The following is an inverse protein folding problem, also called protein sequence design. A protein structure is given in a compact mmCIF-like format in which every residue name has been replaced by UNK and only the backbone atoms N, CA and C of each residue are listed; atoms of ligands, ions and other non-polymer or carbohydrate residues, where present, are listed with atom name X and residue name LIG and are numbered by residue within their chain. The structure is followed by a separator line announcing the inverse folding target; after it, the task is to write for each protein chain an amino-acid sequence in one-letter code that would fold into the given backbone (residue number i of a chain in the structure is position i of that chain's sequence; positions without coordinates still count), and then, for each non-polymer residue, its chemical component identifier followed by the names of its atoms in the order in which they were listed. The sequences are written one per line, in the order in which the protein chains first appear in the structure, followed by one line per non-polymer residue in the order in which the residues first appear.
data_IF_768044790077
#
_entry.id   IF_768044790077
#
_cell.length_a   1.000
_cell.length_b   1.000
_cell.length_c   1.000
_cell.angle_alpha   90.00
_cell.angle_beta   90.00
_cell.angle_gamma   90.00
#
_symmetry.space_group_name_H-M   'P 1'
#
loop_
_entity.id
_entity.type
_entity.pdbx_description
1 polymer ?
#
# COMPACT_ATOMS: atom_id res chain seq x y z
N UNK A 1 17.76 46.85 -1.62
CA UNK A 1 18.81 45.21 -1.76
C UNK A 1 19.44 44.91 -0.97
N UNK A 2 18.68 43.72 -0.64
CA UNK A 2 19.38 42.61 0.21
C UNK A 2 19.46 41.47 -0.13
N UNK A 3 20.60 40.87 -0.24
CA UNK A 3 20.92 39.46 -1.13
C UNK A 3 20.46 38.65 0.04
N UNK A 4 19.11 37.97 -1.40
CA UNK A 4 19.02 36.38 -0.54
C UNK A 4 19.39 35.56 -1.11
N UNK A 5 20.75 35.01 0.03
CA UNK A 5 21.79 34.13 0.17
C UNK A 5 20.77 32.67 -0.35
N UNK A 6 21.68 32.51 -2.01
CA UNK A 6 21.66 31.12 -2.52
C UNK A 6 22.79 29.83 -1.43
N UNK A 7 21.98 29.25 -0.87
CA UNK A 7 22.77 28.03 0.05
C UNK A 7 22.39 27.58 0.78
N UNK A 8 20.91 26.53 0.24
CA UNK A 8 21.30 25.33 0.34
C UNK A 8 20.61 24.35 0.15
N UNK A 9 21.10 23.81 -1.19
CA UNK A 9 20.68 22.26 -2.02
C UNK A 9 20.24 21.37 -0.68
N UNK A 10 18.99 21.29 -0.09
CA UNK A 10 18.02 20.59 0.27
C UNK A 10 18.25 19.08 -0.53
N UNK A 11 19.30 18.06 -0.03
CA UNK A 11 18.72 16.83 -0.90
C UNK A 11 17.64 16.02 -0.57
N UNK A 12 16.77 16.47 -0.99
CA UNK A 12 15.32 15.69 -0.86
C UNK A 12 15.12 14.59 -1.50
N UNK A 13 15.40 13.27 -1.19
CA UNK A 13 15.26 12.24 -1.92
C UNK A 13 14.57 11.73 -2.51
N UNK A 14 13.39 11.57 -1.73
CA UNK A 14 12.09 10.98 -2.00
C UNK A 14 10.91 11.75 -1.29
N UNK A 15 9.78 11.98 -2.11
CA UNK A 15 8.71 11.80 -1.12
C UNK A 15 7.70 11.02 -1.38
N UNK A 16 7.07 10.67 -0.27
CA UNK A 16 5.99 9.86 -0.18
C UNK A 16 4.33 10.74 -0.20
N UNK A 17 3.92 9.92 -1.12
CA UNK A 17 2.24 10.35 -0.88
C UNK A 17 1.71 8.87 0.08
N UNK A 18 1.50 9.05 1.52
CA UNK A 18 0.59 8.23 2.29
C UNK A 18 -0.78 8.47 2.34
N UNK A 19 -1.23 7.13 1.45
CA UNK A 19 -2.75 7.59 1.44
C UNK A 19 -3.70 6.74 1.81
N UNK A 20 -4.58 6.92 3.02
CA UNK A 20 -5.69 6.33 3.63
C UNK A 20 -6.72 6.24 2.16
N UNK A 21 -6.88 5.29 1.98
CA UNK A 21 -8.05 4.83 1.09
C UNK A 21 -9.20 4.24 1.60
N UNK A 22 -10.25 5.15 1.30
CA UNK A 22 -11.61 4.63 1.77
C UNK A 22 -12.55 3.54 0.83
N UNK A 23 -11.72 3.19 0.03
CA UNK A 23 -12.45 2.15 -1.16
C UNK A 23 -12.28 0.92 0.00
N UNK A 24 -11.39 0.59 0.74
CA UNK A 24 -11.73 -0.48 1.61
C UNK A 24 -11.46 -0.67 3.16
N UNK A 25 -11.49 0.70 3.18
CA UNK A 25 -12.61 1.40 4.78
C UNK A 25 -13.20 0.20 5.21
N UNK A 26 -13.52 -0.14 6.70
CA UNK A 26 -14.75 -0.27 7.00
C UNK A 26 -15.97 -0.49 6.52
N UNK A 27 -16.52 0.57 6.17
CA UNK A 27 -17.69 0.89 6.01
C UNK A 27 -18.39 0.93 4.52
N UNK A 28 -16.99 1.39 3.94
CA UNK A 28 -16.98 1.19 1.99
C UNK A 28 -17.68 -0.40 2.22
N UNK A 29 -16.20 -1.04 2.57
CA UNK A 29 -16.27 -2.37 2.19
C UNK A 29 -17.55 -3.31 2.61
N UNK A 30 -18.23 -2.84 3.49
CA UNK A 30 -19.65 -3.38 4.63
C UNK A 30 -21.04 -3.31 3.12
N UNK A 31 -20.60 -1.72 2.75
CA UNK A 31 -21.72 -1.27 1.50
C UNK A 31 -21.69 -2.15 0.52
N UNK A 32 -20.55 -2.26 0.38
CA UNK A 32 -19.83 -2.92 -1.39
C UNK A 32 -19.76 -4.32 -1.01
N UNK A 33 -20.01 -4.74 0.11
CA UNK A 33 -19.89 -6.43 0.12
C UNK A 33 -18.85 -7.02 0.13
N UNK A 34 -17.98 -6.26 0.37
CA UNK A 34 -16.11 -7.28 0.03
C UNK A 34 -16.11 -8.40 1.09
N UNK A 35 -14.95 -8.88 0.17
CA UNK A 35 -14.67 -10.27 0.98
C UNK A 35 -13.97 -10.43 2.33
N UNK A 36 -14.17 -11.02 3.15
CA UNK A 36 -13.14 -10.74 4.21
C UNK A 36 -11.95 -12.51 4.34
N UNK A 37 -11.34 -12.21 5.29
CA UNK A 37 -10.38 -10.99 5.54
C UNK A 37 -9.72 -9.83 4.48
N UNK A 38 -10.11 -10.92 3.07
CA UNK A 38 -9.17 -9.58 1.85
C UNK A 38 -10.36 -10.09 0.62
N UNK A 39 -10.07 -8.97 0.04
CA UNK A 39 -11.35 -9.11 -1.23
C UNK A 39 -10.54 -8.70 -2.52
N UNK A 40 -10.00 -9.44 -3.56
CA UNK A 40 -9.12 -9.70 -4.19
C UNK A 40 -9.66 -8.24 -5.35
N UNK A 41 -10.67 -8.59 -5.61
CA UNK A 41 -11.17 -7.14 -6.67
C UNK A 41 -10.80 -6.22 -6.05
N UNK A 42 -11.38 -5.44 -5.07
CA UNK A 42 -10.98 -4.70 -4.15
C UNK A 42 -9.08 -4.18 -4.54
N UNK A 43 -8.50 -4.85 -3.77
CA UNK A 43 -7.31 -5.04 -3.77
C UNK A 43 -6.40 -4.48 -5.72
N UNK A 44 -7.20 -5.55 -6.76
CA UNK A 44 -7.10 -5.32 -8.19
C UNK A 44 -7.32 -3.91 -8.35
N UNK A 45 -8.53 -3.47 -7.81
CA UNK A 45 -9.00 -1.93 -7.96
C UNK A 45 -7.72 -1.29 -7.59
N UNK A 46 -7.57 -1.57 -6.59
CA UNK A 46 -6.18 -0.48 -5.76
C UNK A 46 -4.66 -0.28 -6.28
N UNK A 47 -4.34 -1.98 -6.93
CA UNK A 47 -2.97 -2.20 -7.69
C UNK A 47 -3.57 -1.38 -9.15
N UNK A 48 -4.70 -1.14 -9.69
CA UNK A 48 -4.82 -0.48 -11.08
C UNK A 48 -4.62 0.78 -11.38
N UNK A 49 -5.14 1.00 -9.92
CA UNK A 49 -5.18 2.45 -10.00
C UNK A 49 -3.48 2.72 -9.79
N UNK A 50 -2.75 2.03 -9.11
CA UNK A 50 -1.01 2.59 -8.91
C UNK A 50 -0.40 2.27 -10.50
N UNK A 51 -0.98 1.23 -10.93
CA UNK A 51 -0.07 1.01 -12.47
C UNK A 51 -0.90 2.02 -13.17
N UNK A 52 -1.73 2.41 -13.10
CA UNK A 52 -2.27 4.07 -13.98
C UNK A 52 -1.52 5.38 -13.19
N UNK A 53 -1.43 5.49 -12.32
CA UNK A 53 -0.37 6.65 -11.80
C UNK A 53 0.78 6.22 -12.20
N UNK A 54 1.67 5.06 -11.84
CA UNK A 54 2.87 5.11 -12.32
C UNK A 54 3.03 5.32 -13.97
N UNK A 55 1.97 4.92 -14.57
CA UNK A 55 1.96 5.30 -16.33
C UNK A 55 1.78 6.69 -16.95
N UNK A 56 0.69 6.94 -15.95
CA UNK A 56 0.83 9.19 -16.13
C UNK A 56 1.83 9.68 -15.68
N UNK A 57 2.32 9.45 -15.24
CA UNK A 57 3.54 9.92 -13.51
C UNK A 57 4.92 9.22 -13.78
N UNK A 58 5.77 9.53 -14.61
CA UNK A 58 7.10 9.32 -15.29
C UNK A 58 8.06 9.40 -13.88
N UNK A 59 8.20 10.58 -12.79
CA UNK A 59 8.59 10.64 -11.91
C UNK A 59 8.58 9.54 -10.47
N UNK A 60 7.04 9.06 -10.49
CA UNK A 60 6.58 8.15 -9.38
C UNK A 60 7.77 6.57 -10.15
N UNK A 61 8.78 6.37 -9.18
CA UNK A 61 9.65 5.38 -9.20
C UNK A 61 9.00 3.96 -8.66
N UNK A 62 8.31 4.21 -7.93
CA UNK A 62 7.74 3.05 -7.36
C UNK A 62 6.62 2.69 -6.33
N UNK A 63 5.64 2.09 -6.19
CA UNK A 63 4.55 2.05 -5.14
C UNK A 63 4.36 1.25 -4.14
N UNK A 64 4.11 0.94 -3.17
CA UNK A 64 3.77 -0.26 -2.33
C UNK A 64 2.05 0.10 -1.93
N UNK A 65 1.48 -0.94 -1.83
CA UNK A 65 -0.17 -1.06 -1.84
C UNK A 65 -0.16 -2.40 -0.37
N UNK A 66 -1.13 -1.88 1.13
CA UNK A 66 -1.09 -3.29 1.31
C UNK A 66 -3.12 -2.81 2.07
N UNK A 67 -4.23 -3.69 2.20
CA UNK A 67 -5.63 -3.16 2.56
C UNK A 67 -5.65 -2.41 1.68
N UNK A 68 -5.95 -1.20 2.58
CA UNK A 68 -6.92 -0.21 2.02
C UNK A 68 -5.56 1.18 1.91
N UNK A 69 -4.27 1.36 1.51
CA UNK A 69 -3.41 2.61 1.51
C UNK A 69 -2.41 1.64 0.41
N UNK A 70 -1.86 3.00 -0.43
CA UNK A 70 -1.05 3.40 -1.36
C UNK A 70 0.10 4.38 -0.67
N UNK A 71 1.08 3.91 -0.44
CA UNK A 71 2.66 4.94 -1.11
C UNK A 71 3.10 4.92 -2.10
N UNK A 72 3.20 6.10 -2.67
CA UNK A 72 3.74 6.36 -3.74
C UNK A 72 4.81 6.94 -3.28
N UNK A 73 6.29 6.73 -4.33
CA UNK A 73 7.13 6.95 -4.22
C UNK A 73 7.71 7.76 -5.49
N UNK A 74 8.03 9.30 -4.75
CA UNK A 74 8.62 10.07 -6.47
C UNK A 74 10.38 10.52 -6.80
N UNK A 75 10.72 10.31 -7.48
CA UNK A 75 12.26 10.59 -7.59
C UNK A 75 12.20 11.98 -7.24
N UNK A 76 13.61 12.16 -6.92
CA UNK A 76 14.22 13.64 -6.49
C UNK A 76 14.49 14.52 -7.61
N UNK A 77 15.14 13.57 -8.80
CA UNK A 77 16.02 14.20 -10.02
C UNK A 77 14.20 14.51 -11.34
N UNK A 78 14.45 16.21 -10.95
CA UNK A 78 13.52 17.67 -11.60
C UNK A 78 12.22 16.20 -11.02
N UNK A 79 11.36 16.95 -9.58
CA UNK A 79 10.07 16.36 -10.16
C UNK A 79 9.34 17.42 -10.54
N UNK A 80 8.50 16.77 -11.49
CA UNK A 80 7.39 17.87 -11.98
C UNK A 80 6.55 18.45 -11.29
N UNK A 81 6.51 17.86 -10.12
CA UNK A 81 5.84 18.83 -9.22
C UNK A 81 5.79 19.57 -8.04
N UNK A 82 6.35 21.12 -8.03
CA UNK A 82 6.84 21.46 -7.20
C UNK A 82 6.08 21.49 -5.49
N UNK A 83 7.08 21.37 -4.50
CA UNK A 83 6.46 20.89 -3.33
C UNK A 83 5.48 21.61 -2.91
N UNK A 84 4.85 23.01 -3.39
CA UNK A 84 3.76 23.89 -2.80
C UNK A 84 2.68 23.41 -3.28
N UNK A 85 2.21 22.52 -4.43
CA UNK A 85 1.49 22.24 -5.04
C UNK A 85 1.02 20.92 -4.46
N UNK A 86 -0.13 20.74 -3.57
CA UNK A 86 -0.46 19.40 -2.98
C UNK A 86 -1.71 18.87 -4.12
N UNK A 87 -1.08 18.31 -5.42
CA UNK A 87 -2.39 17.89 -6.70
C UNK A 87 -2.47 16.32 -5.75
N UNK A 88 -1.97 15.75 -4.41
CA UNK A 88 -1.31 13.93 -5.03
C UNK A 88 -2.73 13.30 -4.09
N UNK A 89 -3.57 13.58 -3.60
CA UNK A 89 -4.64 12.86 -3.44
C UNK A 89 -5.42 12.77 -4.71
N UNK A 90 -5.56 13.93 -5.79
CA UNK A 90 -6.55 14.16 -6.80
C UNK A 90 -5.95 12.89 -7.44
N UNK A 91 -4.73 12.50 -7.65
CA UNK A 91 -4.10 11.72 -9.00
C UNK A 91 -4.70 10.13 -8.51
N UNK A 92 -4.89 9.72 -7.22
CA UNK A 92 -5.30 8.73 -7.08
C UNK A 92 -6.89 8.66 -7.14
N UNK A 93 -7.46 9.88 -7.04
CA UNK A 93 -8.87 9.57 -7.62
C UNK A 93 -9.33 9.64 -8.50
N UNK A 94 -8.42 10.50 -9.14
CA UNK A 94 -8.69 10.75 -10.94
C UNK A 94 -8.64 8.68 -11.37
N UNK A 95 -7.59 8.34 -10.80
CA UNK A 95 -7.16 6.75 -11.79
C UNK A 95 -8.07 6.09 -11.07
N UNK A 96 -8.72 5.89 -10.08
CA UNK A 96 -9.77 5.60 -9.59
C UNK A 96 -11.15 5.38 -9.78
N UNK A 97 -11.44 6.83 -10.45
CA UNK A 97 -12.84 7.27 -11.52
C UNK A 97 -12.50 6.21 -12.88
N UNK A 98 -11.41 6.29 -13.25
CA UNK A 98 -11.45 5.60 -14.35
C UNK A 98 -11.18 3.81 -14.42
N UNK A 99 -10.75 3.52 -13.35
CA UNK A 99 -10.38 1.97 -13.17
C UNK A 99 -11.49 1.50 -12.63
N UNK A 100 -12.90 1.59 -11.70
CA UNK A 100 -13.46 0.97 -11.14
C UNK A 100 -14.37 0.04 -12.07
N UNK A 101 -14.78 1.27 -13.59
CA UNK A 101 -15.62 0.75 -14.17
C UNK A 101 -14.93 -0.67 -14.85
N UNK A 102 -13.58 -0.99 -14.39
CA UNK A 102 -12.64 -1.66 -15.87
C UNK A 102 -12.53 -2.48 -14.75
N UNK A 103 -12.37 -2.66 -13.43
CA UNK A 103 -12.18 -3.58 -12.61
C UNK A 103 -13.15 -4.29 -11.71
N UNK A 104 -14.34 -3.32 -11.56
CA UNK A 104 -15.51 -3.92 -11.07
C UNK A 104 -16.38 -3.16 -11.59
N UNK A 105 -16.72 -4.18 -13.16
CA UNK A 105 -17.64 -4.03 -14.00
C UNK A 105 -19.54 -4.11 -13.32
N UNK A 106 -19.31 -4.68 -12.38
CA UNK A 106 -20.34 -5.46 -11.97
C UNK A 106 -20.76 -4.51 -10.74
N UNK A 107 -20.15 -3.72 -10.43
CA UNK A 107 -20.30 -3.37 -9.00
C UNK A 107 -20.76 -1.90 -8.92
N UNK A 108 -22.42 -1.68 -8.78
CA UNK A 108 -22.27 -0.35 -8.61
C UNK A 108 -21.60 0.52 -7.35
N UNK A 109 -21.29 1.48 -7.50
CA UNK A 109 -20.49 2.66 -6.35
C UNK A 109 -21.40 3.23 -5.77
N UNK A 110 -22.45 2.98 -4.52
CA UNK A 110 -23.34 3.61 -3.68
C UNK A 110 -23.04 5.10 -3.37
N UNK A 111 -21.63 5.27 -3.12
CA UNK A 111 -20.91 6.82 -3.51
C UNK A 111 -19.32 6.96 -3.36
N UNK A 112 -19.32 8.20 -4.06
CA UNK A 112 -17.55 8.59 -4.69
C UNK A 112 -16.74 7.54 -3.42
N UNK A 113 -15.85 6.69 -4.00
CA UNK A 113 -14.49 6.34 -2.37
C UNK A 113 -13.89 8.08 -2.48
N UNK A 114 -13.08 7.63 -1.06
CA UNK A 114 -12.77 8.94 -0.61
C UNK A 114 -11.06 8.59 -0.62
N UNK A 115 -10.07 9.58 -0.66
CA UNK A 115 -8.82 9.71 0.05
C UNK A 115 -8.24 10.37 0.87
N UNK A 116 -8.07 9.96 1.78
CA UNK A 116 -7.11 11.40 2.65
C UNK A 116 -5.59 10.75 1.98
N UNK A 117 -4.81 11.78 2.02
CA UNK A 117 -2.85 11.85 1.66
C UNK A 117 -2.20 12.24 2.12
N UNK A 118 -1.08 12.08 2.66
CA UNK A 118 0.13 13.20 3.71
C UNK A 118 1.01 12.66 2.54
N UNK A 119 1.62 14.24 2.61
CA UNK A 119 2.96 13.89 2.19
C UNK A 119 4.61 13.85 3.18
N UNK A 120 5.18 13.11 2.53
CA UNK A 120 6.34 12.71 3.91
C UNK A 120 7.51 12.88 3.03
N UNK A 121 8.67 13.79 3.84
CA UNK A 121 9.98 14.10 2.85
C UNK A 121 11.11 12.99 3.73
N UNK A 122 11.59 12.10 2.74
CA UNK A 122 13.20 11.48 3.45
C UNK A 122 14.60 12.11 2.84
N UNK A 123 15.03 12.02 3.27
CA UNK A 123 16.17 12.75 3.25
C UNK A 123 17.38 11.60 3.24
N UNK A 124 16.94 10.61 2.93
CA UNK A 124 17.89 9.25 2.09
C UNK A 124 17.14 8.24 1.98
N UNK A 125 17.58 7.24 0.80
CA UNK A 125 17.32 6.56 0.42
C UNK A 125 17.06 4.86 1.90
N UNK A 126 17.76 4.94 2.37
CA UNK A 126 17.78 4.30 3.44
C UNK A 126 16.69 3.68 4.56
N UNK A 127 16.17 5.06 4.59
CA UNK A 127 14.93 5.64 5.20
C UNK A 127 13.69 5.21 4.62
N UNK A 128 13.35 5.24 3.53
CA UNK A 128 12.55 5.07 2.07
C UNK A 128 12.75 3.73 2.64
N UNK A 129 13.91 2.63 2.13
CA UNK A 129 14.27 1.22 2.72
C UNK A 129 13.12 0.82 4.18
N UNK A 130 13.92 1.26 5.07
CA UNK A 130 13.25 1.16 6.45
C UNK A 130 12.28 1.38 6.68
N UNK A 131 11.24 2.38 6.31
CA UNK A 131 9.57 2.66 6.31
C UNK A 131 9.54 1.33 5.37
N UNK A 132 9.78 0.98 4.17
CA UNK A 132 9.18 0.05 3.37
C UNK A 132 8.88 -1.51 3.54
N UNK A 133 9.71 -1.79 4.75
CA UNK A 133 9.94 -2.79 5.69
C UNK A 133 9.26 -3.13 6.54
N UNK A 134 9.20 -1.55 7.25
CA UNK A 134 8.11 -1.93 8.56
C UNK A 134 6.47 -1.46 7.70
N UNK A 135 6.31 -1.02 6.86
CA UNK A 135 5.12 -1.19 6.05
C UNK A 135 5.17 -2.52 5.57
N UNK A 136 5.73 -3.21 5.23
CA UNK A 136 5.66 -4.72 4.60
C UNK A 136 5.16 -5.40 6.00
N UNK A 137 6.33 -5.60 6.91
CA UNK A 137 5.80 -6.33 8.11
C UNK A 137 4.33 -5.93 9.00
N UNK A 138 4.06 -4.55 8.86
CA UNK A 138 2.61 -4.40 9.22
C UNK A 138 1.47 -4.80 8.22
N UNK A 139 1.88 -4.88 6.91
CA UNK A 139 0.87 -6.44 6.12
C UNK A 139 0.85 -7.18 6.79
N UNK A 140 1.93 -7.98 7.00
CA UNK A 140 1.70 -9.51 7.46
C UNK A 140 1.44 -9.84 8.79
N UNK A 141 1.50 -8.48 9.35
CA UNK A 141 1.07 -8.95 10.92
C UNK A 141 -0.58 -8.84 10.58
N UNK A 142 -0.96 -7.72 10.18
CA UNK A 142 -2.39 -7.26 10.05
C UNK A 142 -3.44 -8.29 9.57
N UNK A 143 -3.05 -8.83 7.93
CA UNK A 143 -3.19 -10.11 7.82
C UNK A 143 -3.63 -11.36 8.33
N UNK A 144 -2.41 -11.51 8.99
CA UNK A 144 -2.58 -12.80 10.33
C UNK A 144 -3.55 -12.49 11.10
N UNK A 145 -3.46 -11.38 12.06
CA UNK A 145 -4.75 -11.11 12.91
C UNK A 145 -6.11 -11.33 12.06
N UNK A 146 -6.21 -10.39 10.70
CA UNK A 146 -7.22 -10.30 10.45
C UNK A 146 -8.12 -11.49 9.97
N UNK A 147 -6.82 -12.77 9.46
CA UNK A 147 -7.69 -13.76 9.11
C UNK A 147 -7.66 -15.04 9.64
N UNK A 148 -7.07 -14.17 11.42
CA UNK A 148 -7.97 -15.29 12.22
C UNK A 148 -9.45 -14.84 13.14
N UNK A 149 -9.45 -13.17 12.89
CA UNK A 149 -10.39 -12.50 13.05
C UNK A 149 -11.57 -12.91 12.87
N UNK A 150 -11.47 -13.06 11.18
CA UNK A 150 -12.85 -13.32 10.21
C UNK A 150 -13.33 -14.88 10.57
N UNK A 151 -12.28 -15.85 10.52
CA UNK A 151 -12.17 -17.02 10.75
C UNK A 151 -13.39 -17.46 12.32
N UNK A 152 -12.74 -16.45 13.10
CA UNK A 152 -13.82 -16.48 13.98
C UNK A 152 -15.11 -16.00 14.49
N UNK A 153 -15.19 -15.08 13.26
CA UNK A 153 -16.67 -14.45 13.52
C UNK A 153 -17.46 -14.93 11.86
N UNK A 154 -16.27 -15.90 11.20
CA UNK A 154 -17.36 -16.83 9.99
C UNK A 154 -17.76 -17.89 10.97
N UNK A 155 -17.39 -18.58 12.14
CA UNK A 155 -17.59 -20.08 13.18
C UNK A 155 -18.79 -19.38 13.80
N UNK A 156 -19.41 -18.16 13.27
CA UNK A 156 -20.40 -18.23 14.14
C UNK A 156 -20.23 -16.80 15.51
N UNK A 157 -19.00 -16.60 15.44
CA UNK A 157 -18.58 -15.76 17.16
C UNK A 157 -19.09 -14.21 16.68
N UNK A 158 -19.49 -13.20 17.66
CA UNK A 158 -19.51 -11.64 17.46
C UNK A 158 -18.55 -11.43 17.05
N UNK A 159 -18.08 -10.05 16.56
CA UNK A 159 -17.05 -9.10 16.24
C UNK A 159 -16.57 -9.05 17.82
N UNK A 160 -17.12 -8.68 18.61
CA UNK A 160 -16.93 -8.33 19.59
C UNK A 160 -15.91 -8.76 20.96
N UNK A 161 -17.01 -10.53 20.78
CA UNK A 161 -16.16 -11.96 21.21
C UNK A 161 -14.66 -12.23 20.87
N UNK A 162 -14.69 -12.08 19.15
CA UNK A 162 -13.61 -12.41 18.31
C UNK A 162 -12.50 -11.38 18.55
N UNK A 163 -12.49 -9.95 19.09
CA UNK A 163 -11.73 -9.34 19.35
C UNK A 163 -11.18 -9.30 21.09
N UNK A 164 -11.80 -9.74 21.74
CA UNK A 164 -11.72 -10.34 22.93
C UNK A 164 -10.58 -11.09 23.31
N UNK A 165 -11.22 -12.19 22.45
CA UNK A 165 -10.81 -13.53 22.46
C UNK A 165 -8.96 -13.51 21.66
N UNK A 166 -9.03 -12.78 21.13
CA UNK A 166 -7.62 -12.87 19.93
C UNK A 166 -6.92 -11.61 20.89
N UNK A 167 -7.40 -10.64 21.95
CA UNK A 167 -7.00 -9.70 22.69
C UNK A 167 -6.16 -10.44 23.77
N UNK A 168 -6.57 -11.09 25.24
CA UNK A 168 -6.33 -12.20 25.59
C UNK A 168 -5.74 -13.04 25.78
N UNK A 169 -5.81 -13.94 24.14
CA UNK A 169 -4.73 -14.43 23.60
C UNK A 169 -3.20 -13.61 23.75
N UNK A 170 -3.37 -12.33 22.78
CA UNK A 170 -2.08 -11.65 22.82
C UNK A 170 -1.67 -11.51 24.46
N UNK A 171 -2.09 -10.97 25.16
CA UNK A 171 -1.51 -10.58 26.06
C UNK A 171 -1.22 -11.76 26.82
N UNK A 172 -2.06 -13.24 27.32
CA UNK A 172 -1.80 -14.75 27.96
C UNK A 172 -0.12 -15.33 27.17
N UNK A 173 0.09 -15.16 25.81
CA UNK A 173 0.87 -15.85 25.30
C UNK A 173 2.00 -14.96 25.33
N UNK A 174 2.70 -13.56 25.17
CA UNK A 174 3.34 -12.77 24.68
C UNK A 174 3.22 -13.15 22.93
N UNK A 175 2.45 -14.12 22.33
CA UNK A 175 3.15 -14.16 20.59
C UNK A 175 1.44 -13.77 19.95
N UNK A 176 1.53 -13.19 18.66
CA UNK A 176 0.51 -12.95 18.20
C UNK A 176 -0.11 -13.96 17.73
N UNK A 177 -1.72 -13.92 17.35
CA UNK A 177 -2.22 -14.87 17.14
C UNK A 177 -1.65 -15.19 15.40
N UNK A 178 -1.57 -17.05 15.50
CA UNK A 178 -1.57 -17.83 14.13
C UNK A 178 -2.75 -18.23 13.53
N UNK A 179 -2.31 -18.12 12.12
CA UNK A 179 -3.47 -18.92 11.33
C UNK A 179 -3.67 -20.32 11.59
N UNK A 180 -2.31 -20.73 11.91
CA UNK A 180 -2.34 -22.55 12.17
C UNK A 180 -2.99 -22.40 13.00
N UNK A 181 -3.69 -21.93 13.66
CA UNK A 181 -3.96 -22.29 15.63
C UNK A 181 -5.67 -22.77 14.57
N UNK A 182 -6.40 -22.09 13.78
CA UNK A 182 -7.59 -22.69 13.07
C UNK A 182 -7.06 -23.52 12.03
N UNK A 183 -6.43 -23.86 11.51
CA UNK A 183 -6.04 -24.96 10.45
C UNK A 183 -5.62 -24.43 9.28
N UNK A 184 -5.34 -22.98 8.97
CA UNK A 184 -5.18 -22.02 7.98
C UNK A 184 -3.34 -21.95 7.77
N UNK A 185 -3.26 -22.36 6.68
CA UNK A 185 -1.99 -22.74 6.11
C UNK A 185 -1.52 -20.72 5.72
N UNK A 186 -0.80 -20.26 6.90
CA UNK A 186 -0.62 -18.93 6.00
C UNK A 186 0.15 -18.74 5.04
N UNK A 187 1.33 -19.48 4.53
CA UNK A 187 2.14 -19.79 3.45
C UNK A 187 1.36 -20.16 1.94
N UNK A 188 0.25 -20.62 2.13
CA UNK A 188 -0.94 -21.16 0.81
C UNK A 188 -1.62 -19.79 0.69
N UNK A 189 -1.63 -18.91 1.38
CA UNK A 189 -2.45 -17.61 0.75
C UNK A 189 -2.15 -17.08 -0.07
N UNK A 190 -2.73 -16.24 -1.01
CA UNK A 190 -2.27 -15.75 -1.86
C UNK A 190 -1.42 -14.25 -1.78
N UNK A 191 0.22 -14.21 -2.34
CA UNK A 191 1.08 -13.59 -1.99
C UNK A 191 0.34 -12.08 -2.27
N UNK A 192 -0.47 -11.95 -2.77
CA UNK A 192 -0.86 -10.10 -2.62
C UNK A 192 -1.21 -9.82 -1.12
N UNK A 193 -1.98 -10.99 -0.59
CA UNK A 193 -2.45 -10.52 0.55
C UNK A 193 -1.44 -10.41 1.88
N UNK A 194 -0.54 -11.23 1.54
CA UNK A 194 0.11 -11.24 2.35
C UNK A 194 1.60 -10.45 2.69
N UNK A 195 1.71 -10.04 1.36
CA UNK A 195 3.40 -9.24 0.98
C UNK A 195 2.75 -7.77 0.67
N UNK A 196 1.34 -7.36 0.40
CA UNK A 196 1.05 -6.35 -0.01
C UNK A 196 1.45 -6.26 -1.57
N UNK A 197 1.35 -5.60 -2.29
CA UNK A 197 1.66 -5.26 -3.77
C UNK A 197 2.87 -4.22 -4.21
N UNK A 198 3.69 -4.45 -4.95
CA UNK A 198 4.73 -3.50 -5.28
C UNK A 198 4.46 -3.35 -6.67
N UNK A 199 4.45 -1.73 -7.30
CA UNK A 199 4.65 -1.45 -8.18
C UNK A 199 5.55 -0.69 -8.57
N UNK A 200 5.96 -1.30 -10.14
CA UNK A 200 7.32 -0.14 -10.39
C UNK A 200 7.57 -0.78 -11.64
N UNK A 201 8.58 0.39 -12.47
CA UNK A 201 8.90 0.09 -13.91
C UNK A 201 10.46 -0.78 -14.06
N UNK A 202 9.80 -2.17 -15.08
CA UNK A 202 10.34 -3.29 -14.68
C UNK A 202 11.67 -2.89 -16.36
N UNK A 203 12.59 -2.80 -16.07
CA UNK A 203 14.05 -2.21 -16.64
C UNK A 203 14.37 -3.61 -17.98
N UNK A 204 13.45 -4.72 -17.77
CA UNK A 204 13.84 -6.03 -18.67
C UNK A 204 12.73 -5.35 -19.78
N UNK A 205 11.92 -5.26 -19.50
CA UNK A 205 10.44 -4.72 -20.48
C UNK A 205 10.07 -2.91 -20.91
N UNK A 206 11.27 -2.96 -21.43
CA UNK A 206 11.33 -1.23 -21.84
C UNK A 206 10.58 -0.26 -20.62
N UNK A 207 10.53 -0.92 -19.23
CA UNK A 207 9.84 0.53 -18.17
C UNK A 207 8.58 0.38 -18.42
N UNK A 208 8.14 -1.14 -18.84
CA UNK A 208 6.73 -1.04 -18.91
C UNK A 208 6.06 -1.09 -17.20
N UNK A 209 4.98 -0.63 -16.65
CA UNK A 209 4.73 -0.59 -15.26
C UNK A 209 4.21 -2.48 -15.13
N UNK A 210 5.00 -2.87 -13.88
CA UNK A 210 4.20 -4.45 -13.81
C UNK A 210 3.81 -4.21 -12.15
N UNK A 211 3.42 -4.98 -11.48
CA UNK A 211 3.10 -5.29 -10.18
C UNK A 211 3.70 -6.73 -9.62
N UNK A 212 4.27 -7.02 -8.69
CA UNK A 212 4.53 -7.61 -8.22
C UNK A 212 4.32 -8.08 -6.69
N UNK A 213 4.47 -9.20 -6.39
CA UNK A 213 4.01 -9.79 -4.68
C UNK A 213 5.68 -9.92 -4.13
N UNK A 214 6.28 -9.16 -4.02
CA UNK A 214 7.71 -9.43 -3.27
C UNK A 214 7.98 -8.86 -2.13
N UNK A 215 9.14 -9.50 -1.65
CA UNK A 215 9.76 -9.77 -0.21
C UNK A 215 10.46 -7.95 -0.54
N UNK A 216 10.28 -6.95 0.01
CA UNK A 216 10.83 -5.94 0.18
C UNK A 216 11.79 -5.85 1.22
N UNK A 217 11.54 -6.47 1.94
CA UNK A 217 12.30 -6.54 3.51
C UNK A 217 13.52 -6.73 3.41
N UNK A 218 14.13 -7.74 2.78
CA UNK A 218 15.26 -8.62 2.39
C UNK A 218 15.98 -8.29 1.64
N UNK A 219 17.36 -8.14 1.26
CA UNK A 219 18.45 -7.81 -0.19
C UNK A 219 17.93 -7.73 -1.49
N UNK A 220 17.23 -9.12 -1.18
CA UNK A 220 17.16 -9.57 -2.88
C UNK A 220 16.53 -8.82 -3.76
N UNK A 221 15.39 -8.23 -3.47
CA UNK A 221 14.31 -7.27 -4.56
C UNK A 221 15.36 -6.31 -4.98
N UNK A 222 15.87 -5.41 -3.82
CA UNK A 222 16.49 -4.50 -4.01
C UNK A 222 18.04 -4.62 -4.99
N UNK A 223 18.69 -5.57 -4.79
CA UNK A 223 20.03 -6.09 -5.39
C UNK A 223 19.32 -6.51 -6.86
N UNK A 224 18.26 -6.97 -6.86
CA UNK A 224 17.68 -7.24 -8.58
C UNK A 224 17.21 -5.96 -9.43
N UNK A 225 16.68 -4.96 -8.73
CA UNK A 225 16.23 -3.98 -8.69
C UNK A 225 17.29 -2.78 -8.64
N UNK A 226 18.04 -2.79 -8.34
CA UNK A 226 19.17 -1.76 -7.94
C UNK A 226 19.01 -0.09 -8.33
N UNK A 227 18.47 -0.09 -9.60
CA UNK A 227 17.91 1.05 -10.13
C UNK A 227 16.42 1.88 -9.35
N UNK A 228 15.73 1.15 -8.29
CA UNK A 228 14.42 1.31 -7.56
C UNK A 228 15.63 2.50 -6.32
N UNK A 229 14.78 3.71 -6.16
CA UNK A 229 15.24 3.95 -4.50
C UNK A 229 16.95 4.16 -4.74
N UNK A 230 17.82 4.92 -5.90
CA UNK A 230 18.74 5.07 -5.75
C UNK A 230 19.15 6.87 -5.37
N UNK A 231 20.63 6.45 -4.58
CA UNK A 231 20.86 7.91 -3.73
C UNK A 231 21.61 8.72 -5.19
N UNK A 232 20.78 10.24 -4.50
CA UNK A 232 21.62 10.61 -6.00
C UNK A 232 22.50 11.40 -5.78
#
# INVERSE_FOLDING_TARGET
MVGISTGEKSNLVFREAASPCYVLSFLFSEVHQFDKPNDARALNLMNSCAVSMLEKFPDIIFAYGDSDEYRVFFSSNKPHFPAKYCPKCVILYLCLRDEVGRVLPDQELTYPPAFDGRVICYPRVKLVRDYLKWRQADCHVNNQFNTCFWTLVKSGKKKSEAQKYLAVRHSDSRKEPTTSEFGIDYGALPAMFRKGSCVFRDKETCRRVRVDYCDIIGKEFWDQHSEILVED
#
